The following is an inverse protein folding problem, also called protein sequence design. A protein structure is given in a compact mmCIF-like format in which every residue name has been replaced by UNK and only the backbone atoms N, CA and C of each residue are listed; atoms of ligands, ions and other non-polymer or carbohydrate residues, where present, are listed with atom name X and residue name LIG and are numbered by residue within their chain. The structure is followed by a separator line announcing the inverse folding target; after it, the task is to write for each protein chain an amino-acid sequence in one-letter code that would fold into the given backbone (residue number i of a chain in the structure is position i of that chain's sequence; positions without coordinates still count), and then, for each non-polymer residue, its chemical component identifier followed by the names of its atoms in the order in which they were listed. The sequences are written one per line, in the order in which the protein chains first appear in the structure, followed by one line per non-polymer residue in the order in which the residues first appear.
data_IF_928771423820
#
_entry.id   IF_928771423820
#
_cell.length_a   1.000
_cell.length_b   1.000
_cell.length_c   1.000
_cell.angle_alpha   90.00
_cell.angle_beta   90.00
_cell.angle_gamma   90.00
#
_symmetry.space_group_name_H-M   'P 1'
#
loop_
_entity.id
_entity.type
_entity.pdbx_description
1 polymer ?
#
# COMPACT_ATOMS: atom_id res chain seq x y z
N UNK A 1 9.20 -2.79 22.60
CA UNK A 1 9.25 -3.05 20.93
C UNK A 1 8.17 -3.79 20.30
N UNK A 2 6.90 -3.46 19.80
CA UNK A 2 5.91 -3.75 19.79
C UNK A 2 5.72 -5.15 18.27
N UNK A 3 4.83 -6.18 18.59
CA UNK A 3 5.04 -7.12 17.18
C UNK A 3 3.97 -6.32 16.30
N UNK A 4 4.69 -5.83 15.40
CA UNK A 4 4.25 -5.61 14.03
C UNK A 4 3.13 -6.60 13.60
N UNK A 5 1.84 -6.06 13.33
CA UNK A 5 0.08 -7.06 13.47
C UNK A 5 0.25 -7.03 11.41
N UNK A 6 1.03 -8.08 11.14
CA UNK A 6 1.11 -8.69 10.06
C UNK A 6 -0.06 -9.38 9.57
N UNK A 7 -1.15 -8.93 8.31
CA UNK A 7 -2.27 -9.66 7.77
C UNK A 7 -1.96 -9.93 6.17
N UNK A 8 -2.21 -10.92 5.62
CA UNK A 8 -3.15 -10.86 4.44
C UNK A 8 -3.81 -9.65 3.71
N UNK A 9 -4.16 -9.36 2.27
CA UNK A 9 -5.01 -8.16 2.06
C UNK A 9 -6.44 -8.94 2.20
N UNK A 10 -6.80 -10.01 2.21
CA UNK A 10 -7.75 -10.20 2.81
C UNK A 10 -8.57 -10.50 4.11
N UNK A 11 -7.12 -10.89 5.17
CA UNK A 11 -7.31 -10.71 7.01
C UNK A 11 -7.18 -9.50 7.03
N UNK A 12 -6.77 -8.05 6.41
CA UNK A 12 -7.06 -7.09 6.75
C UNK A 12 -8.68 -6.41 6.26
N UNK A 13 -8.92 -6.98 5.20
CA UNK A 13 -10.44 -6.17 5.15
C UNK A 13 -11.12 -7.00 6.24
N UNK A 14 -10.90 -8.33 6.74
CA UNK A 14 -11.60 -9.35 7.94
C UNK A 14 -11.46 -8.39 9.22
N UNK A 15 -10.28 -7.92 9.29
CA UNK A 15 -10.24 -6.81 10.24
C UNK A 15 -10.79 -5.67 10.26
N UNK A 16 -10.85 -4.94 9.30
CA UNK A 16 -11.44 -3.14 8.71
C UNK A 16 -12.96 -4.13 8.73
N UNK A 17 -13.26 -4.97 8.55
CA UNK A 17 -15.06 -4.77 8.83
C UNK A 17 -15.70 -5.42 10.02
N UNK A 18 -14.29 -5.74 10.93
CA UNK A 18 -14.81 -6.21 12.16
C UNK A 18 -14.81 -4.83 12.86
N UNK A 19 -13.96 -4.15 13.03
CA UNK A 19 -13.72 -2.82 13.37
C UNK A 19 -14.73 -1.52 12.91
N UNK A 20 -15.21 -1.76 11.90
CA UNK A 20 -16.24 -1.06 10.90
C UNK A 20 -16.34 -1.95 9.96
N UNK A 21 -17.76 -1.66 10.26
CA UNK A 21 -18.69 -2.81 9.33
C UNK A 21 -19.24 -2.18 7.99
N UNK A 22 -19.34 -0.70 8.39
CA UNK A 22 -19.87 0.39 7.52
C UNK A 22 -19.09 0.80 6.38
N UNK A 23 -17.92 0.43 6.55
CA UNK A 23 -16.82 0.66 5.74
C UNK A 23 -16.89 0.47 4.45
N UNK A 24 -16.99 1.45 3.68
CA UNK A 24 -16.93 1.22 1.82
C UNK A 24 -15.85 0.70 1.16
N UNK A 25 -14.53 0.14 2.02
CA UNK A 25 -13.34 -0.11 1.56
C UNK A 25 -13.25 -1.71 0.96
N UNK A 26 -12.75 -1.83 0.08
CA UNK A 26 -12.86 -2.81 -0.79
C UNK A 26 -11.58 -3.53 -0.79
N UNK A 27 -11.60 -5.33 -1.04
CA UNK A 27 -10.13 -5.78 -1.26
C UNK A 27 -9.28 -5.26 -2.87
N UNK A 28 -9.70 -4.72 -3.62
CA UNK A 28 -9.42 -4.08 -4.82
C UNK A 28 -8.60 -2.89 -4.30
N UNK A 29 -8.90 -1.98 -3.86
CA UNK A 29 -8.63 -0.62 -3.20
C UNK A 29 -7.18 -0.83 -2.51
N UNK A 30 -7.53 -2.02 -1.62
CA UNK A 30 -5.89 -2.26 -0.72
C UNK A 30 -5.15 -2.94 -2.00
N UNK A 31 -5.43 -3.75 -2.89
CA UNK A 31 -4.45 -4.29 -3.78
C UNK A 31 -4.08 -3.30 -4.82
N UNK A 32 -4.62 -2.25 -4.90
CA UNK A 32 -4.14 -0.80 -5.23
C UNK A 32 -3.15 -0.14 -4.71
N UNK A 33 -3.03 0.13 -3.65
CA UNK A 33 -2.25 0.80 -2.74
C UNK A 33 -1.16 0.18 -2.32
N UNK A 34 -0.94 -1.37 -2.48
CA UNK A 34 -0.31 -2.40 -2.71
C UNK A 34 0.70 -1.76 -4.14
N UNK A 35 0.23 -1.72 -4.94
CA UNK A 35 0.61 -2.17 -6.37
C UNK A 35 1.15 -0.24 -6.48
N UNK A 36 0.53 0.71 -5.71
CA UNK A 36 0.87 1.87 -5.64
C UNK A 36 2.17 2.32 -4.72
N UNK A 37 2.47 1.15 -3.76
CA UNK A 37 3.94 1.54 -2.84
C UNK A 37 3.62 2.56 -1.66
N UNK A 38 2.28 2.50 -1.67
CA UNK A 38 1.96 3.42 -0.28
C UNK A 38 1.96 2.88 0.81
N UNK A 39 1.55 1.42 0.81
CA UNK A 39 1.77 0.55 1.89
C UNK A 39 2.69 -0.35 2.02
N UNK A 40 3.69 -0.41 2.89
CA UNK A 40 4.96 -1.50 2.78
C UNK A 40 4.04 -2.84 3.12
N UNK A 41 4.41 -3.70 2.02
CA UNK A 41 3.88 -5.16 1.76
C UNK A 41 5.35 -6.04 2.07
N UNK A 42 5.00 -6.90 2.64
CA UNK A 42 5.85 -8.20 2.51
C UNK A 42 5.53 -9.41 1.36
N UNK A 43 6.66 -10.04 1.36
CA UNK A 43 5.99 -10.98 -0.27
C UNK A 43 6.62 -12.60 0.31
N UNK A 44 6.12 -13.31 0.96
CA UNK A 44 6.20 -14.40 1.52
C UNK A 44 5.61 -15.77 0.68
N UNK A 45 6.25 -15.64 -0.73
CA UNK A 45 6.09 -16.47 -1.70
C UNK A 45 4.82 -16.06 -2.69
N UNK A 46 3.61 -17.18 -2.46
CA UNK A 46 2.53 -16.54 -3.16
C UNK A 46 1.59 -15.46 -2.66
N UNK A 47 2.07 -15.08 -1.28
CA UNK A 47 1.24 -14.36 -0.37
C UNK A 47 1.34 -12.93 -0.40
N UNK A 48 1.13 -11.70 -0.18
CA UNK A 48 1.43 -10.57 0.62
C UNK A 48 0.80 -10.25 1.69
N UNK A 49 2.08 -9.83 2.58
CA UNK A 49 1.88 -9.55 3.99
C UNK A 49 1.82 -7.96 4.30
N UNK A 50 0.86 -7.57 4.62
CA UNK A 50 0.53 -5.92 5.04
C UNK A 50 0.36 -5.41 5.98
N UNK A 51 0.97 -4.72 6.48
CA UNK A 51 1.40 -4.39 8.03
C UNK A 51 0.25 -3.26 7.86
N UNK A 52 -0.72 -4.27 9.19
CA UNK A 52 -1.97 -3.37 9.75
C UNK A 52 -1.93 -1.98 9.95
N UNK A 53 -0.76 -1.96 10.60
CA UNK A 53 -0.48 -0.75 11.59
C UNK A 53 -0.62 0.32 10.77
N UNK A 54 0.48 0.15 9.46
CA UNK A 54 0.85 1.39 8.32
C UNK A 54 -0.10 1.05 7.74
N UNK A 55 -1.12 0.61 7.38
CA UNK A 55 -2.82 0.64 6.50
C UNK A 55 -3.11 1.14 7.41
N UNK A 56 -3.46 1.50 8.66
CA UNK A 56 -4.46 2.31 9.57
C UNK A 56 -3.59 3.68 9.68
N UNK A 57 -2.93 3.94 9.57
CA UNK A 57 -1.71 4.89 9.77
C UNK A 57 -2.12 6.18 8.22
N UNK A 58 -2.24 4.97 7.34
CA UNK A 58 -2.39 5.10 6.05
C UNK A 58 -3.49 5.84 5.63
N UNK A 59 -4.75 5.38 5.94
CA UNK A 59 -5.81 5.36 5.98
C UNK A 59 -6.54 6.82 7.26
N UNK A 60 -6.05 6.74 8.14
CA UNK A 60 -6.19 7.95 8.90
C UNK A 60 -5.56 9.25 8.27
N UNK A 61 -5.09 9.16 7.46
CA UNK A 61 -4.64 10.35 6.57
C UNK A 61 -3.34 11.20 7.11
N UNK A 62 -3.09 10.27 7.71
CA UNK A 62 -1.23 11.11 8.49
C UNK A 62 -0.38 10.15 7.78
N UNK A 63 -0.89 10.79 6.59
CA UNK A 63 0.54 10.39 5.24
C UNK A 63 1.20 11.66 4.87
N UNK A 64 3.04 11.78 5.12
CA UNK A 64 3.55 12.68 4.10
C UNK A 64 3.49 12.21 2.47
N UNK A 65 2.72 12.60 2.09
CA UNK A 65 2.97 12.68 0.09
C UNK A 65 4.49 12.30 -0.37
N UNK A 66 5.01 11.28 -0.13
CA UNK A 66 6.16 10.78 -1.21
C UNK A 66 5.31 11.27 -2.17
N UNK A 67 6.30 12.52 -2.75
CA UNK A 67 6.39 12.98 -3.92
C UNK A 67 6.77 12.09 -4.99
N UNK A 68 6.20 11.54 -6.04
CA UNK A 68 6.16 10.66 -7.02
C UNK A 68 7.48 10.79 -7.39
N UNK A 69 8.84 9.90 -7.51
CA UNK A 69 9.78 10.04 -8.41
C UNK A 69 9.51 10.30 -9.59
N UNK A 70 10.15 11.15 -10.08
CA UNK A 70 10.21 12.40 -11.68
C UNK A 70 10.57 10.98 -12.55
N UNK A 71 9.78 10.52 -12.62
CA UNK A 71 10.42 9.23 -13.98
C UNK A 71 10.68 9.68 -15.24
N UNK A 72 11.87 10.27 -15.53
CA UNK A 72 12.02 11.20 -17.15
C UNK A 72 11.50 10.12 -18.27
N UNK A 73 10.20 10.13 -18.59
CA UNK A 73 9.79 9.54 -19.65
C UNK A 73 9.88 11.14 -20.96
N UNK A 74 10.48 10.06 -21.97
CA UNK A 74 10.45 10.67 -23.20
C UNK A 74 11.86 11.60 -23.26
N UNK A 75 13.10 11.61 -22.84
CA UNK A 75 14.20 11.74 -22.84
C UNK A 75 14.93 11.50 -24.25
N UNK A 76 14.61 11.97 -25.36
CA UNK A 76 15.60 11.95 -26.46
C UNK A 76 16.88 11.97 -26.53
N UNK A 77 17.58 10.92 -26.72
CA UNK A 77 19.29 11.49 -27.05
C UNK A 77 19.53 11.97 -27.95
N UNK A 78 20.93 13.36 -27.84
CA UNK A 78 21.40 14.06 -28.70
C UNK A 78 22.07 12.74 -29.82
N UNK A 79 22.09 12.86 -30.84
CA UNK A 79 22.61 12.16 -31.61
C UNK A 79 23.33 13.32 -32.50
N UNK A 80 24.98 13.21 -32.37
CA UNK A 80 25.97 13.90 -33.54
C UNK A 80 25.95 15.48 -32.86
N UNK A 81 27.44 15.74 -33.15
CA UNK A 81 27.66 17.32 -33.73
C UNK A 81 27.62 16.56 -34.51
#
# INVERSE_FOLDING_TARGET
MALTRMRTISGCMEYLRQEDPESCITEYYLRGLVKQNKVPVFHAGRKQLVNLDKLLEYLSGDQEVKEPEQVNYGKLRRVGE
#
